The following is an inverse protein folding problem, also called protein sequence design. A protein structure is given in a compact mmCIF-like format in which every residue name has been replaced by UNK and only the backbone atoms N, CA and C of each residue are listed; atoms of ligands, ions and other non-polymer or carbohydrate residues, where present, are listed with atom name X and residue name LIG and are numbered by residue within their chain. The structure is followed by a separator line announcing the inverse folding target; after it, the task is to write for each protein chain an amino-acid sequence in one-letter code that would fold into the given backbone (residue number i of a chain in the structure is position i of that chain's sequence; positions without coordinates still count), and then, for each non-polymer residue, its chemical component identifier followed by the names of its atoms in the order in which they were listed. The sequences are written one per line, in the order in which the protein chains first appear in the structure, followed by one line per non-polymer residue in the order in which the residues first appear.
data_IF_416805380533
#
_entry.id   IF_416805380533
#
_cell.length_a   1.000
_cell.length_b   1.000
_cell.length_c   1.000
_cell.angle_alpha   90.00
_cell.angle_beta   90.00
_cell.angle_gamma   90.00
#
_symmetry.space_group_name_H-M   'P 1'
#
loop_
_entity.id
_entity.type
_entity.pdbx_description
1 polymer ?
#
# COMPACT_ATOMS: atom_id res chain seq x y z
N UNK A 1 -12.36 12.21 -23.03
CA UNK A 1 -12.02 12.55 -21.49
C UNK A 1 -13.71 13.17 -21.17
N UNK A 2 -14.48 12.45 -20.07
CA UNK A 2 -15.20 13.12 -19.72
C UNK A 2 -15.35 14.35 -19.06
N UNK A 3 -16.48 15.39 -19.42
CA UNK A 3 -15.89 16.88 -19.17
C UNK A 3 -16.34 16.96 -17.71
N UNK A 4 -17.10 16.14 -17.12
CA UNK A 4 -17.44 16.02 -15.27
C UNK A 4 -16.12 15.65 -14.57
N UNK A 5 -15.66 14.77 -15.19
CA UNK A 5 -14.30 14.41 -14.31
C UNK A 5 -13.22 16.01 -14.69
N UNK A 6 -13.14 15.76 -15.86
CA UNK A 6 -11.84 16.60 -15.87
C UNK A 6 -12.20 18.28 -15.04
N UNK A 7 -13.62 18.55 -14.83
CA UNK A 7 -14.21 19.67 -14.04
C UNK A 7 -13.15 19.09 -12.72
N UNK A 8 -14.12 18.01 -12.18
CA UNK A 8 -12.92 17.32 -11.00
C UNK A 8 -12.00 17.35 -10.98
N UNK A 9 -10.95 16.97 -11.61
CA UNK A 9 -9.26 17.49 -11.76
C UNK A 9 -8.93 19.05 -11.72
N UNK A 10 -9.43 19.38 -12.45
CA UNK A 10 -9.51 21.28 -11.91
C UNK A 10 -9.22 21.42 -10.67
N UNK A 11 -11.00 21.08 -9.98
CA UNK A 11 -10.90 21.68 -8.44
C UNK A 11 -10.30 20.74 -7.38
N UNK A 12 -9.77 19.65 -7.99
CA UNK A 12 -8.84 18.94 -6.72
C UNK A 12 -6.96 19.66 -6.91
N UNK A 13 -6.63 20.20 -8.45
CA UNK A 13 -5.89 20.93 -8.63
C UNK A 13 -5.77 22.02 -7.83
N UNK A 14 -6.70 22.98 -7.75
CA UNK A 14 -7.09 24.06 -6.96
C UNK A 14 -6.83 23.91 -5.86
N UNK A 15 -7.85 22.74 -5.10
CA UNK A 15 -8.01 22.34 -3.52
C UNK A 15 -6.45 22.57 -3.48
N UNK A 16 -5.53 21.40 -3.74
CA UNK A 16 -3.98 21.35 -3.49
C UNK A 16 -3.13 22.65 -3.45
N UNK A 17 -3.40 23.78 -4.38
CA UNK A 17 -2.85 24.69 -4.67
C UNK A 17 -2.69 25.50 -3.34
N UNK A 18 -3.89 25.44 -3.07
CA UNK A 18 -3.80 25.98 -1.37
C UNK A 18 -3.00 25.59 -0.31
N UNK A 19 -2.50 24.69 -0.24
CA UNK A 19 -1.73 24.07 0.57
C UNK A 19 -0.02 24.62 0.79
N UNK A 20 0.40 24.68 -0.68
CA UNK A 20 1.62 25.37 -0.48
C UNK A 20 2.84 24.47 -0.65
N UNK A 21 4.04 24.39 0.30
CA UNK A 21 5.42 23.17 -0.61
C UNK A 21 4.43 22.16 0.11
N UNK A 22 4.35 21.01 -0.38
CA UNK A 22 4.02 19.80 0.50
C UNK A 22 4.77 18.56 0.03
N UNK A 23 4.89 17.64 0.38
CA UNK A 23 5.28 16.22 0.71
C UNK A 23 3.73 15.39 0.45
N UNK A 24 4.19 14.28 -0.45
CA UNK A 24 3.21 13.88 -0.96
C UNK A 24 3.87 12.41 -0.21
N UNK A 25 3.09 11.76 0.76
CA UNK A 25 2.64 10.24 0.98
C UNK A 25 2.83 9.52 -0.03
N UNK A 26 3.93 9.03 -0.45
CA UNK A 26 4.04 8.23 -1.97
C UNK A 26 4.35 6.31 -1.76
N UNK A 27 3.46 5.86 -2.02
CA UNK A 27 3.43 4.31 -2.15
C UNK A 27 3.87 3.99 -3.65
N UNK A 28 3.44 4.62 -4.80
CA UNK A 28 3.98 4.12 -6.22
C UNK A 28 2.76 3.20 -6.45
N UNK A 29 1.39 3.43 -5.56
CA UNK A 29 0.43 2.76 -6.01
C UNK A 29 -0.59 3.42 -6.92
N UNK A 30 -1.76 3.40 -7.32
CA UNK A 30 -3.10 4.07 -8.08
C UNK A 30 -3.23 5.47 -7.25
N UNK A 31 -3.46 5.43 -6.20
CA UNK A 31 -4.10 6.88 -5.53
C UNK A 31 -2.93 7.87 -5.53
N UNK A 32 -1.99 7.07 -4.83
CA UNK A 32 -0.79 8.29 -4.52
C UNK A 32 0.06 8.69 -5.80
N UNK A 33 -0.16 8.31 -6.72
CA UNK A 33 0.74 8.43 -8.29
C UNK A 33 -0.51 9.60 -8.59
N UNK A 34 -1.91 9.18 -8.45
CA UNK A 34 -2.52 10.12 -9.17
C UNK A 34 -2.35 11.32 -8.42
N UNK A 35 -2.35 11.50 -6.98
CA UNK A 35 -2.31 12.51 -6.35
C UNK A 35 -0.98 13.45 -6.41
N UNK A 36 0.14 12.51 -6.83
CA UNK A 36 1.42 13.21 -7.41
C UNK A 36 1.40 14.12 -8.12
N UNK A 37 0.86 13.61 -9.32
CA UNK A 37 0.68 14.32 -10.20
C UNK A 37 -0.18 15.36 -10.23
N UNK A 38 -1.42 15.16 -9.16
CA UNK A 38 -2.06 16.45 -9.25
C UNK A 38 -1.67 17.79 -8.46
N UNK A 39 -0.66 16.87 -7.37
CA UNK A 39 0.01 17.83 -6.66
C UNK A 39 1.10 18.78 -7.43
N UNK A 40 1.36 18.20 -8.52
CA UNK A 40 2.39 18.76 -9.44
C UNK A 40 1.86 20.13 -10.82
N UNK A 41 0.39 19.65 -10.53
CA UNK A 41 -0.07 20.55 -11.43
C UNK A 41 -1.03 21.77 -10.73
N UNK A 42 -1.19 21.81 -9.32
CA UNK A 42 -1.57 22.62 -8.61
C UNK A 42 -0.47 23.27 -7.93
N UNK A 43 0.54 22.71 -7.87
CA UNK A 43 1.48 23.46 -6.78
C UNK A 43 2.80 23.80 -8.18
N UNK A 44 3.50 23.21 -8.87
CA UNK A 44 4.42 22.95 -9.35
C UNK A 44 5.51 22.23 -8.99
N UNK A 45 6.72 21.52 -9.56
CA UNK A 45 7.54 20.65 -9.26
C UNK A 45 8.33 20.85 -8.22
N UNK A 46 8.56 22.52 -7.67
CA UNK A 46 10.02 23.29 -7.43
C UNK A 46 9.05 23.31 -5.77
N UNK A 47 7.42 22.86 -5.45
CA UNK A 47 7.17 22.65 -4.24
C UNK A 47 6.54 21.50 -3.71
N UNK A 48 6.85 20.33 -4.23
CA UNK A 48 6.45 18.99 -4.28
C UNK A 48 7.27 18.12 -4.19
N UNK A 49 7.44 17.63 -3.18
CA UNK A 49 8.25 16.23 -2.94
C UNK A 49 7.44 14.44 -2.71
N UNK A 50 8.14 13.78 -3.14
CA UNK A 50 7.31 12.27 -2.90
C UNK A 50 8.07 11.78 -2.15
N UNK A 51 7.94 11.17 -1.08
CA UNK A 51 8.43 10.90 0.11
C UNK A 51 8.04 9.37 0.65
N UNK A 52 8.83 8.11 0.40
CA UNK A 52 8.27 6.68 0.48
C UNK A 52 8.57 6.42 1.92
N UNK A 53 7.67 6.50 2.93
CA UNK A 53 8.36 6.01 4.18
C UNK A 53 8.47 4.06 4.23
N UNK A 54 9.43 3.96 4.15
CA UNK A 54 9.98 2.51 3.27
C UNK A 54 10.40 1.44 5.01
N UNK A 55 9.78 0.66 4.70
CA UNK A 55 10.67 -0.36 5.90
C UNK A 55 10.13 -1.58 5.51
N UNK A 56 10.33 -2.95 6.51
CA UNK A 56 10.06 -4.47 5.78
C UNK A 56 8.67 -4.66 5.92
N UNK A 57 7.74 -3.82 5.50
CA UNK A 57 6.22 -3.98 4.90
C UNK A 57 5.97 -3.73 4.00
N UNK A 58 6.66 -2.73 2.62
CA UNK A 58 7.05 -2.98 1.80
C UNK A 58 8.01 -3.44 0.56
N UNK A 59 7.00 -4.33 -0.20
CA UNK A 59 7.88 -5.06 -1.16
C UNK A 59 9.19 -4.02 -1.96
N UNK A 60 10.03 -5.18 -2.35
CA UNK A 60 11.32 -4.52 -3.57
C UNK A 60 10.61 -4.26 -4.48
N UNK A 61 9.70 -4.96 -5.14
CA UNK A 61 8.52 -4.35 -6.12
C UNK A 61 7.89 -2.77 -6.50
N UNK A 62 7.01 -2.84 -5.03
CA UNK A 62 6.41 -1.67 -4.68
C UNK A 62 7.89 -0.40 -4.66
N UNK A 63 9.01 -0.31 -4.14
CA UNK A 63 10.14 0.39 -3.85
C UNK A 63 10.52 1.01 -5.22
N UNK A 64 11.03 -0.01 -6.23
CA UNK A 64 11.07 0.04 -7.29
C UNK A 64 10.49 0.59 -8.19
N UNK A 65 8.85 0.37 -8.10
CA UNK A 65 8.01 1.18 -9.32
C UNK A 65 7.61 2.52 -8.73
N UNK A 66 7.63 2.90 -6.86
CA UNK A 66 7.31 4.32 -6.31
C UNK A 66 8.82 5.09 -7.23
N UNK A 67 10.47 4.74 -7.08
CA UNK A 67 11.22 5.18 -7.81
C UNK A 67 10.78 5.62 -8.96
N UNK A 68 10.91 4.52 -10.16
CA UNK A 68 10.64 4.84 -11.38
C UNK A 68 9.21 6.15 -11.81
N UNK A 69 8.14 5.82 -10.79
CA UNK A 69 7.09 7.08 -10.85
C UNK A 69 7.51 8.42 -11.00
N UNK A 70 8.13 8.24 -9.59
CA UNK A 70 8.85 9.80 -9.38
C UNK A 70 9.67 10.40 -10.10
N UNK A 71 10.74 9.37 -10.73
CA UNK A 71 12.02 9.59 -11.79
C UNK A 71 11.06 9.62 -13.31
N UNK A 72 9.60 9.38 -13.53
CA UNK A 72 9.21 9.31 -14.99
C UNK A 72 8.37 10.74 -14.80
N UNK A 73 7.92 11.33 -13.58
CA UNK A 73 7.46 12.75 -13.49
C UNK A 73 8.11 13.41 -13.02
N UNK A 74 9.07 13.32 -12.98
CA UNK A 74 10.70 14.61 -12.72
C UNK A 74 10.78 15.37 -11.47
N UNK A 75 10.18 14.33 -10.24
CA UNK A 75 10.08 14.91 -9.09
C UNK A 75 10.83 14.48 -7.79
N UNK A 76 11.44 15.24 -7.13
CA UNK A 76 12.29 14.87 -6.18
C UNK A 76 11.90 13.57 -5.25
N UNK A 77 12.29 12.73 -5.38
CA UNK A 77 12.16 11.16 -4.52
C UNK A 77 12.68 10.67 -3.09
N UNK A 78 11.93 11.12 -2.11
CA UNK A 78 12.91 10.80 -1.16
C UNK A 78 12.44 9.32 -0.03
N UNK A 79 13.29 8.85 0.20
CA UNK A 79 12.96 7.40 1.06
C UNK A 79 13.36 7.79 2.35
N UNK A 80 12.19 7.77 3.21
CA UNK A 80 12.43 8.03 4.49
C UNK A 80 12.89 5.91 5.35
N UNK A 81 13.30 6.18 6.06
CA UNK A 81 13.17 5.08 6.71
C UNK A 81 12.27 4.99 7.88
N UNK A 82 11.05 4.14 7.61
CA UNK A 82 10.15 3.86 8.56
C UNK A 82 9.81 3.41 9.58
N UNK A 83 9.93 4.25 10.79
CA UNK A 83 10.11 3.22 12.33
C UNK A 83 8.86 2.51 13.16
N UNK A 84 8.34 2.31 12.33
CA UNK A 84 7.20 1.20 12.55
C UNK A 84 7.43 0.21 13.89
N UNK A 85 8.64 -0.45 13.65
CA UNK A 85 9.39 -1.52 14.03
C UNK A 85 9.79 -1.40 15.55
N UNK A 86 10.04 0.46 15.98
CA UNK A 86 10.38 0.32 17.02
C UNK A 86 9.07 0.44 17.91
N UNK A 87 7.81 0.19 17.65
CA UNK A 87 6.59 0.63 18.01
C UNK A 87 6.11 -1.49 18.49
N UNK A 88 5.66 -1.27 19.88
CA UNK A 88 5.93 -2.48 20.30
C UNK A 88 4.15 -3.02 20.09
N UNK A 89 3.66 -2.09 20.01
CA UNK A 89 1.86 -2.74 19.75
C UNK A 89 1.63 -3.01 18.52
N UNK A 90 2.77 -2.60 17.27
CA UNK A 90 2.56 -2.32 15.86
C UNK A 90 3.27 -4.40 15.79
N UNK A 91 4.31 -4.26 16.28
CA UNK A 91 5.45 -5.59 16.24
C UNK A 91 4.34 -6.45 17.03
N UNK A 92 3.27 -6.32 17.88
CA UNK A 92 2.46 -7.61 18.82
C UNK A 92 1.58 -7.93 17.76
N UNK A 93 1.45 -7.13 16.52
CA UNK A 93 0.38 -7.39 15.13
C UNK A 93 -0.86 -7.76 16.07
N UNK A 94 -1.34 -6.97 16.60
CA UNK A 94 -3.03 -6.95 17.06
C UNK A 94 -3.49 -6.14 16.23
N UNK A 95 -5.19 -5.61 16.41
CA UNK A 95 -6.07 -5.67 15.21
C UNK A 95 -5.91 -4.61 15.04
N UNK A 96 -5.53 -3.31 15.89
CA UNK A 96 -4.57 -2.04 15.77
C UNK A 96 -3.50 -1.72 15.21
N UNK A 97 -2.99 -2.86 14.47
CA UNK A 97 -1.36 -2.59 13.87
C UNK A 97 -1.18 -1.25 13.05
N UNK A 98 -2.40 -1.06 12.21
CA UNK A 98 -2.31 -0.03 11.09
C UNK A 98 -2.76 1.33 11.95
N UNK A 99 -2.77 1.26 13.06
CA UNK A 99 -3.45 2.55 13.43
C UNK A 99 -1.72 3.23 14.29
N UNK A 100 -0.71 1.81 14.42
CA UNK A 100 0.41 2.33 15.08
C UNK A 100 1.22 2.47 13.93
N UNK A 101 0.87 1.74 12.93
CA UNK A 101 1.99 2.01 11.31
C UNK A 101 1.97 2.98 11.13
N UNK A 102 0.49 3.72 10.72
CA UNK A 102 0.15 4.98 9.83
C UNK A 102 0.66 6.14 10.91
N UNK A 103 0.83 5.97 12.47
CA UNK A 103 1.09 6.87 13.23
C UNK A 103 2.81 7.16 13.11
N UNK A 104 3.28 6.03 13.58
CA UNK A 104 4.51 6.15 13.40
C UNK A 104 5.23 6.76 11.82
N UNK A 105 4.73 6.49 10.81
CA UNK A 105 5.01 6.76 9.56
C UNK A 105 5.06 8.43 8.85
N UNK A 106 3.61 8.61 9.96
CA UNK A 106 2.91 9.76 9.69
C UNK A 106 3.97 11.42 10.43
N UNK A 107 4.35 10.85 11.26
CA UNK A 107 5.17 11.37 12.55
C UNK A 107 6.57 11.95 12.19
N UNK A 108 6.85 10.96 11.23
CA UNK A 108 8.44 10.90 10.75
C UNK A 108 8.23 11.82 9.48
N UNK A 109 7.26 11.62 8.45
CA UNK A 109 6.79 12.49 7.32
C UNK A 109 6.51 13.84 7.52
N UNK A 110 6.14 14.58 8.89
CA UNK A 110 5.85 15.43 9.52
C UNK A 110 7.18 16.09 9.68
N UNK A 111 7.93 15.34 10.60
CA UNK A 111 9.14 15.88 10.91
C UNK A 111 10.10 16.14 10.24
N UNK A 112 10.02 15.07 9.07
CA UNK A 112 11.01 15.60 7.90
C UNK A 112 10.72 16.85 7.09
N UNK A 113 9.40 16.44 6.80
CA UNK A 113 8.87 17.77 5.81
C UNK A 113 8.66 18.81 6.60
N UNK A 114 8.71 19.05 7.58
CA UNK A 114 8.76 20.47 8.32
C UNK A 114 10.76 21.29 8.22
N UNK A 115 11.74 20.01 8.77
CA UNK A 115 13.17 20.47 8.44
C UNK A 115 13.32 20.69 7.16
N UNK A 116 12.71 20.08 6.00
CA UNK A 116 12.84 20.06 4.67
C UNK A 116 12.37 21.44 4.03
N UNK A 117 11.07 22.04 4.93
CA UNK A 117 10.31 23.26 3.93
C UNK A 117 9.06 23.35 3.54
N UNK A 118 8.69 22.03 3.89
CA UNK A 118 7.40 21.34 3.22
C UNK A 118 6.35 20.74 4.51
N UNK A 119 5.47 21.76 4.74
CA UNK A 119 5.05 21.27 6.48
C UNK A 119 3.63 21.53 6.14
N UNK A 120 3.35 20.44 4.90
CA UNK A 120 2.14 19.58 4.47
C UNK A 120 2.06 18.15 3.58
N UNK A 121 1.84 17.49 4.59
CA UNK A 121 2.03 15.99 4.15
C UNK A 121 0.38 16.03 3.25
N UNK A 122 0.46 15.70 2.04
CA UNK A 122 -0.98 15.54 1.40
C UNK A 122 -0.65 13.32 1.08
N UNK A 123 -1.77 13.10 1.05
CA UNK A 123 -2.63 11.65 1.71
C UNK A 123 -3.61 10.92 0.96
N UNK A 124 -3.65 9.95 -0.02
CA UNK A 124 -4.39 9.83 -0.77
C UNK A 124 -5.73 8.71 -0.23
N UNK A 125 -6.04 9.02 0.81
CA UNK A 125 -7.61 8.74 1.50
C UNK A 125 -8.32 8.82 0.16
N UNK A 126 -9.60 8.07 0.53
CA UNK A 126 -10.36 8.46 -0.54
C UNK A 126 -12.11 8.39 -0.13
N UNK A 127 -13.17 8.97 -0.34
CA UNK A 127 -14.33 8.93 0.04
C UNK A 127 -14.47 7.62 0.12
N UNK A 128 -14.51 6.56 -0.32
CA UNK A 128 -14.96 4.78 0.18
C UNK A 128 -14.08 4.26 1.65
N UNK A 129 -12.72 4.96 1.29
CA UNK A 129 -12.17 4.42 3.17
C UNK A 129 -12.47 5.08 4.36
N UNK A 130 -13.27 6.40 4.06
CA UNK A 130 -14.19 6.81 5.25
C UNK A 130 -14.77 5.99 5.38
N UNK A 131 -15.80 4.95 4.80
CA UNK A 131 -16.64 4.11 5.54
C UNK A 131 -16.78 2.66 5.97
N UNK A 132 -15.35 2.68 5.72
CA UNK A 132 -14.49 0.80 6.23
C UNK A 132 -14.02 1.03 7.45
N UNK A 133 -13.31 0.28 7.82
CA UNK A 133 -12.97 -0.32 9.33
C UNK A 133 -11.30 0.10 8.80
N UNK A 134 -10.91 1.76 9.16
CA UNK A 134 -9.48 1.76 9.00
C UNK A 134 -8.62 2.65 10.13
N UNK A 135 -8.34 1.32 11.35
CA UNK A 135 -7.62 2.60 12.54
C UNK A 135 -6.53 3.61 11.69
N UNK A 136 -5.88 3.44 10.92
CA UNK A 136 -5.27 4.34 10.60
C UNK A 136 -5.84 5.81 10.44
N UNK A 137 -7.20 5.80 9.74
CA UNK A 137 -7.69 6.87 9.60
C UNK A 137 -7.44 7.61 11.12
N UNK A 138 -7.91 7.22 12.07
CA UNK A 138 -7.50 7.45 13.56
C UNK A 138 -6.31 8.35 13.76
N UNK A 139 -5.37 7.62 13.77
CA UNK A 139 -4.12 8.17 13.68
C UNK A 139 -3.54 9.54 12.66
N UNK A 140 -4.28 10.00 11.25
CA UNK A 140 -3.94 10.63 11.25
C UNK A 140 -4.87 12.41 11.27
N UNK A 141 -6.02 11.66 12.07
CA UNK A 141 -7.17 12.71 12.31
C UNK A 141 -6.08 13.23 13.92
N UNK A 142 -5.85 12.32 14.48
CA UNK A 142 -4.75 13.07 15.64
C UNK A 142 -3.34 13.83 15.49
N UNK A 143 -3.20 13.32 14.23
CA UNK A 143 -1.69 13.82 14.26
C UNK A 143 -2.06 15.59 13.34
N UNK A 144 -3.04 15.64 13.44
CA UNK A 144 -3.95 17.19 13.19
C UNK A 144 -3.53 17.60 11.73
N UNK A 145 -3.87 19.23 11.32
CA UNK A 145 -3.91 19.34 10.41
C UNK A 145 -2.74 19.67 9.29
N UNK A 146 -1.89 19.33 9.68
CA UNK A 146 -0.61 19.16 8.62
C UNK A 146 -0.72 18.36 7.62
N UNK A 147 -1.79 17.15 7.62
CA UNK A 147 -1.92 16.08 7.03
C UNK A 147 -3.24 16.88 6.43
N UNK A 148 -3.08 16.56 4.86
CA UNK A 148 -4.28 16.89 3.93
C UNK A 148 -4.55 15.64 3.36
N UNK A 149 -6.19 15.02 2.86
CA UNK A 149 -6.60 14.16 2.43
C UNK A 149 -7.49 14.31 0.99
N UNK A 150 -6.31 15.03 0.21
CA UNK A 150 -7.82 16.28 -0.68
C UNK A 150 -8.66 15.69 -1.50
N UNK A 151 -8.38 13.69 -1.80
CA UNK A 151 -9.40 13.10 -2.20
C UNK A 151 -10.49 12.62 -1.75
N UNK A 152 -10.61 12.75 -0.15
CA UNK A 152 -11.78 12.42 0.49
C UNK A 152 -12.56 13.70 1.04
N UNK A 153 -11.87 15.17 1.13
CA UNK A 153 -12.11 16.36 1.16
C UNK A 153 -13.24 16.95 -0.10
N UNK A 154 -12.90 16.29 -1.37
CA UNK A 154 -13.51 16.32 -2.13
C UNK A 154 -14.35 15.27 -3.16
N UNK A 155 -14.67 14.31 -2.24
CA UNK A 155 -15.46 12.96 -2.33
C UNK A 155 -14.82 12.27 -3.69
N UNK A 156 -13.59 12.23 -3.54
CA UNK A 156 -13.19 11.14 -5.06
C UNK A 156 -13.43 9.83 -4.41
N UNK A 157 -14.13 8.92 -5.63
CA UNK A 157 -14.17 7.77 -5.50
C UNK A 157 -13.31 7.09 -6.05
N UNK A 158 -12.97 5.49 -5.86
CA UNK A 158 -11.89 4.72 -6.66
C UNK A 158 -11.92 4.56 -7.67
N UNK A 159 -13.26 4.56 -7.96
CA UNK A 159 -13.49 4.65 -9.77
C UNK A 159 -12.76 5.68 -10.16
N UNK A 160 -13.09 6.88 -9.64
CA UNK A 160 -12.77 8.39 -10.39
C UNK A 160 -11.24 8.19 -10.41
N UNK A 161 -10.19 7.65 -9.47
CA UNK A 161 -9.37 7.71 -9.17
C UNK A 161 -8.31 6.71 -10.72
N UNK A 162 -9.28 5.63 -10.90
CA UNK A 162 -8.57 4.93 -11.92
C UNK A 162 -9.00 5.10 -13.14
N UNK A 163 -9.97 5.38 -13.68
CA UNK A 163 -10.66 6.40 -14.44
C UNK A 163 -9.21 7.86 -14.91
N UNK A 164 -9.32 8.43 -13.85
CA UNK A 164 -8.52 9.85 -14.30
C UNK A 164 -6.93 9.09 -14.48
N UNK A 165 -6.54 8.41 -13.84
CA UNK A 165 -5.32 7.91 -14.01
C UNK A 165 -4.80 7.38 -15.10
N UNK A 166 -5.96 7.03 -15.91
CA UNK A 166 -5.96 5.96 -17.17
C UNK A 166 -6.38 6.98 -18.09
N UNK A 167 -6.62 8.15 -18.05
CA UNK A 167 -6.88 9.04 -18.89
C UNK A 167 -5.89 9.95 -18.94
N UNK A 168 -5.31 10.28 -17.78
CA UNK A 168 -3.72 10.69 -17.87
C UNK A 168 -2.05 9.78 -17.93
N UNK A 169 -2.99 8.72 -18.57
CA UNK A 169 -1.88 7.52 -19.38
C UNK A 169 -0.87 7.21 -17.56
N UNK A 170 -1.35 7.15 -16.61
CA UNK A 170 -0.65 7.05 -14.98
C UNK A 170 -0.28 5.29 -15.40
N UNK A 171 0.29 4.69 -15.62
CA UNK A 171 0.78 3.12 -15.78
C UNK A 171 0.11 2.30 -14.62
N UNK A 172 -0.11 2.74 -13.65
CA UNK A 172 -0.57 2.31 -12.22
C UNK A 172 -1.92 2.17 -12.26
N UNK A 173 -3.16 2.85 -13.20
CA UNK A 173 -4.42 2.72 -13.42
C UNK A 173 -5.24 1.79 -12.68
N UNK A 174 -4.68 0.50 -13.60
CA UNK A 174 -4.81 -0.76 -13.62
C UNK A 174 -4.25 -1.61 -12.54
N UNK A 175 -3.39 -1.20 -11.56
CA UNK A 175 -2.67 -2.09 -10.25
C UNK A 175 -3.85 -2.35 -9.36
N UNK A 176 -4.23 -3.34 -8.84
CA UNK A 176 -4.59 -3.96 -8.13
C UNK A 176 -4.22 -3.68 -6.48
N UNK A 177 -5.14 -3.61 -5.28
CA UNK A 177 -5.01 -2.47 -4.58
C UNK A 177 -4.14 -3.58 -3.52
N UNK A 178 -2.81 -3.05 -3.26
CA UNK A 178 -2.02 -3.52 -2.34
C UNK A 178 -1.85 -3.40 -1.23
N UNK A 179 -2.37 -4.44 -0.24
CA UNK A 179 -2.19 -4.44 0.92
C UNK A 179 -0.52 -4.77 1.69
N UNK A 180 -0.08 -4.08 2.40
CA UNK A 180 1.05 -3.79 2.90
C UNK A 180 1.41 -5.65 3.38
N UNK A 181 3.02 -5.84 3.50
CA UNK A 181 2.99 -7.23 4.06
C UNK A 181 3.15 -7.87 5.23
N UNK A 182 2.92 -6.88 6.02
CA UNK A 182 2.20 -7.10 7.35
C UNK A 182 0.82 -7.79 7.18
N UNK A 183 0.10 -7.28 6.38
CA UNK A 183 -1.29 -8.22 6.23
C UNK A 183 -1.56 -10.19 5.94
N UNK A 184 0.04 -10.36 5.23
CA UNK A 184 0.10 -11.55 5.32
C UNK A 184 0.32 -12.69 6.66
N UNK A 185 0.66 -11.85 7.74
CA UNK A 185 0.98 -12.09 8.77
C UNK A 185 -0.09 -12.44 9.52
N UNK A 186 -0.39 -13.55 10.38
CA UNK A 186 -1.83 -13.75 10.69
C UNK A 186 -1.81 -12.94 12.28
N UNK A 187 -2.91 -12.70 12.70
CA UNK A 187 -3.05 -11.61 14.19
C UNK A 187 -2.62 -12.58 15.09
N UNK A 188 -1.32 -11.67 15.76
CA UNK A 188 -1.31 -12.51 17.31
C UNK A 188 0.00 -13.22 17.01
N UNK A 189 0.67 -13.14 16.06
CA UNK A 189 2.23 -13.89 15.28
C UNK A 189 2.75 -12.34 15.01
N UNK A 190 3.95 -12.19 16.06
CA UNK A 190 4.52 -11.07 16.05
C UNK A 190 5.19 -10.59 14.67
N UNK A 191 5.11 -8.93 14.10
CA UNK A 191 6.22 -8.73 12.94
C UNK A 191 7.21 -8.59 13.26
N UNK A 192 8.05 -9.38 12.44
CA UNK A 192 9.65 -9.42 12.27
C UNK A 192 10.11 -9.22 10.64
N UNK A 193 10.97 -8.68 10.40
CA UNK A 193 11.80 -9.01 8.80
C UNK A 193 11.76 -10.63 8.55
N UNK A 194 12.35 -11.17 9.38
CA UNK A 194 11.76 -12.53 8.89
C UNK A 194 10.60 -13.39 7.80
N UNK A 195 9.46 -12.89 9.05
CA UNK A 195 8.33 -13.76 8.82
C UNK A 195 7.90 -12.39 7.15
N UNK A 196 8.11 -11.35 6.88
CA UNK A 196 7.93 -11.00 6.21
C UNK A 196 8.50 -11.12 4.75
N UNK A 197 9.98 -11.32 4.67
CA UNK A 197 10.74 -11.42 4.05
C UNK A 197 9.86 -13.37 3.26
N UNK A 198 10.36 -14.09 4.25
CA UNK A 198 9.59 -15.38 4.22
C UNK A 198 8.29 -15.45 3.19
N UNK A 199 7.07 -14.51 3.54
CA UNK A 199 6.27 -14.35 3.38
C UNK A 199 5.98 -13.69 1.42
N UNK A 200 7.15 -12.55 1.33
CA UNK A 200 7.34 -11.92 0.06
C UNK A 200 7.89 -12.94 -0.73
N UNK A 201 9.53 -13.94 -0.53
CA UNK A 201 9.96 -14.34 -1.20
C UNK A 201 9.02 -16.13 -2.27
N UNK A 202 7.70 -16.43 -1.27
CA UNK A 202 6.91 -17.00 -1.24
C UNK A 202 5.86 -16.58 -2.27
N UNK A 203 5.44 -15.43 -2.14
CA UNK A 203 4.66 -14.37 -3.23
C UNK A 203 5.30 -14.74 -4.58
N UNK A 204 6.74 -14.11 -4.42
CA UNK A 204 7.59 -14.03 -5.38
C UNK A 204 7.67 -15.15 -6.70
N UNK A 205 7.58 -16.19 -5.45
CA UNK A 205 8.31 -17.46 -6.46
C UNK A 205 7.16 -18.36 -6.76
N UNK A 206 5.36 -17.72 -6.50
CA UNK A 206 4.47 -18.83 -6.70
C UNK A 206 3.90 -17.22 -8.08
N UNK A 207 4.65 -16.40 -7.97
CA UNK A 207 4.15 -15.76 -9.29
C UNK A 207 4.68 -16.57 -10.93
N UNK A 208 5.66 -16.49 -10.65
CA UNK A 208 6.36 -17.35 -11.83
C UNK A 208 4.99 -18.53 -12.37
N UNK A 209 4.00 -19.11 -11.68
CA UNK A 209 2.92 -19.98 -12.24
C UNK A 209 1.82 -19.03 -11.88
N UNK A 210 1.62 -18.57 -11.17
CA UNK A 210 0.10 -17.80 -11.14
C UNK A 210 0.17 -16.26 -11.37
N UNK A 211 -0.44 -15.78 -12.90
CA UNK A 211 -0.64 -14.44 -12.92
C UNK A 211 -1.36 -13.47 -12.67
N UNK A 212 -2.65 -14.51 -11.98
CA UNK A 212 -3.69 -13.76 -11.25
C UNK A 212 -3.33 -12.60 -9.58
N UNK A 213 -4.54 -12.31 -9.11
CA UNK A 213 -3.70 -12.11 -7.80
C UNK A 213 -3.78 -13.77 -6.91
N UNK A 214 -2.34 -13.39 -5.96
CA UNK A 214 -2.11 -14.24 -4.88
C UNK A 214 -1.56 -13.18 -3.45
N UNK A 215 -2.13 -14.56 -2.86
CA UNK A 215 -1.20 -14.27 -1.30
C UNK A 215 -0.93 -15.53 -0.64
N UNK A 216 0.40 -15.43 0.06
CA UNK A 216 0.60 -16.50 1.14
C UNK A 216 0.44 -15.87 2.42
N UNK A 217 -0.24 -16.30 3.61
CA UNK A 217 -0.40 -16.11 4.84
C UNK A 217 0.28 -16.79 5.50
N UNK A 218 1.15 -16.47 6.32
CA UNK A 218 1.96 -16.99 7.41
C UNK A 218 1.06 -17.47 8.74
N UNK A 219 1.09 -18.27 8.93
CA UNK A 219 0.22 -18.66 10.13
C UNK A 219 1.68 -19.34 11.58
N UNK A 220 2.65 -18.21 11.55
CA UNK A 220 3.95 -19.39 11.51
C UNK A 220 4.69 -20.20 11.11
N UNK A 221 4.54 -21.51 11.48
CA UNK A 221 5.26 -22.17 10.20
C UNK A 221 4.12 -22.83 9.37
N UNK A 222 3.10 -22.35 9.14
CA UNK A 222 2.02 -22.89 8.06
C UNK A 222 2.01 -21.72 7.04
N UNK A 223 2.44 -21.84 5.59
CA UNK A 223 2.00 -20.92 4.43
C UNK A 223 0.22 -21.34 3.70
N UNK A 224 -0.44 -20.26 3.79
CA UNK A 224 -1.73 -20.43 3.26
C UNK A 224 -1.70 -20.26 1.87
N UNK A 225 -1.90 -20.46 1.55
CA UNK A 225 -2.10 -20.01 0.10
C UNK A 225 -3.50 -19.40 -0.67
N UNK A 226 -3.49 -18.27 -1.20
CA UNK A 226 -4.76 -17.83 -1.45
C UNK A 226 -4.58 -17.27 -2.79
N UNK A 227 -5.13 -17.67 -3.87
CA UNK A 227 -5.70 -17.54 -5.32
C UNK A 227 -6.67 -17.69 -5.53
N UNK A 228 -7.46 -17.29 -6.90
CA UNK A 228 -8.92 -17.08 -7.72
C UNK A 228 -8.86 -18.80 -7.67
N UNK A 229 -10.14 -19.40 -7.82
CA UNK A 229 -10.32 -21.02 -7.84
C UNK A 229 -10.22 -21.03 -9.67
N UNK A 230 -9.67 -20.94 -10.31
CA UNK A 230 -9.76 -20.49 -11.60
C UNK A 230 -7.78 -21.42 -11.91
N UNK A 231 -7.37 -21.02 -10.00
CA UNK A 231 -5.62 -21.94 -10.12
C UNK A 231 -5.36 -23.06 -9.79
N UNK A 232 -6.72 -23.16 -9.52
CA UNK A 232 -6.51 -24.44 -8.24
C UNK A 232 -5.90 -25.46 -9.23
N UNK A 233 -6.28 -25.77 -9.81
CA UNK A 233 -6.27 -26.91 -10.97
C UNK A 233 -4.80 -26.90 -11.36
N UNK A 234 -4.08 -25.85 -11.95
CA UNK A 234 -2.52 -25.68 -11.58
C UNK A 234 -1.96 -26.08 -10.34
N UNK A 235 -2.37 -25.72 -9.53
CA UNK A 235 -1.71 -25.96 -8.38
C UNK A 235 -1.92 -27.03 -7.69
N UNK A 236 -2.63 -28.16 -7.80
CA UNK A 236 -2.93 -29.23 -7.24
C UNK A 236 -2.69 -29.83 -8.28
N UNK A 237 -2.07 -30.04 -9.28
CA UNK A 237 -0.75 -30.93 -10.41
C UNK A 237 -0.06 -31.27 -9.37
N UNK A 238 0.12 -33.13 -9.70
CA UNK A 238 1.24 -33.42 -8.98
C UNK A 238 2.98 -32.74 -8.51
N UNK A 239 3.01 -32.50 -10.10
CA UNK A 239 4.41 -32.28 -10.84
C UNK A 239 4.72 -30.20 -9.47
N UNK A 240 3.59 -29.73 -9.80
CA UNK A 240 3.64 -28.38 -9.40
C UNK A 240 3.33 -28.24 -8.39
N UNK A 241 2.57 -28.74 -7.56
CA UNK A 241 2.52 -29.39 -6.16
C UNK A 241 3.58 -29.26 -5.42
N UNK A 242 4.44 -30.67 -6.27
CA UNK A 242 5.57 -31.49 -5.43
C UNK A 242 6.50 -29.77 -5.19
N UNK A 243 6.80 -29.54 -6.55
CA UNK A 243 7.38 -28.28 -6.84
C UNK A 243 7.45 -26.74 -5.36
N UNK A 244 6.23 -26.57 -5.22
CA UNK A 244 5.89 -25.37 -4.16
C UNK A 244 6.31 -25.93 -2.96
N UNK A 245 5.64 -27.40 -3.01
CA UNK A 245 5.96 -27.80 -1.43
C UNK A 245 7.22 -27.67 -1.04
N UNK A 246 8.34 -28.09 -2.12
CA UNK A 246 9.88 -28.13 -1.58
C UNK A 246 10.35 -26.60 -1.56
N UNK A 247 9.54 -25.83 -2.53
CA UNK A 247 10.25 -24.46 -2.22
C UNK A 247 10.01 -23.67 -1.22
N UNK A 248 8.33 -23.64 -0.92
CA UNK A 248 8.16 -23.37 0.75
C UNK A 248 8.84 -23.26 1.89
N UNK A 249 9.31 -25.11 1.57
CA UNK A 249 9.73 -25.57 3.11
C UNK A 249 11.33 -25.53 3.27
N UNK A 250 12.01 -25.07 2.06
CA UNK A 250 13.35 -24.29 1.78
C UNK A 250 13.44 -23.03 2.29
N UNK A 251 12.21 -22.16 2.02
CA UNK A 251 11.76 -21.20 2.95
C UNK A 251 11.55 -21.10 4.30
N UNK A 252 11.22 -21.92 4.88
CA UNK A 252 11.39 -22.46 6.14
C UNK A 252 9.94 -22.28 6.64
N UNK A 253 8.94 -23.03 5.33
CA UNK A 253 7.24 -23.48 5.96
C UNK A 253 7.60 -24.75 6.13
N UNK A 254 6.62 -25.23 7.41
CA UNK A 254 6.81 -26.79 7.69
C UNK A 254 5.61 -27.54 6.87
N UNK A 255 4.22 -26.21 6.68
CA UNK A 255 3.32 -26.72 6.41
C UNK A 255 3.07 -26.06 4.96
N UNK A 256 2.32 -26.59 3.83
CA UNK A 256 1.90 -25.43 2.43
C UNK A 256 0.28 -25.98 2.42
N UNK A 257 -0.66 -25.09 2.31
CA UNK A 257 -1.89 -25.11 2.37
C UNK A 257 -2.68 -24.65 1.31
N UNK A 258 -3.56 -24.85 1.03
CA UNK A 258 -4.19 -24.02 0.00
C UNK A 258 -5.59 -23.33 -0.04
N UNK A 259 -5.98 -21.91 0.34
CA UNK A 259 -7.50 -22.00 1.01
C UNK A 259 -8.26 -22.42 0.37
N UNK A 260 -9.08 -23.18 0.25
CA UNK A 260 -10.49 -23.84 -0.51
C UNK A 260 -11.25 -22.29 -0.72
N UNK A 261 -11.79 -21.71 0.01
CA UNK A 261 -12.18 -20.32 0.60
C UNK A 261 -11.98 -19.46 -0.83
N UNK A 262 -11.08 -19.29 -1.87
CA UNK A 262 -9.88 -18.24 -2.56
C UNK A 262 -9.42 -17.26 -2.00
N UNK A 263 -9.18 -16.27 -2.47
CA UNK A 263 -8.50 -14.88 -2.81
C UNK A 263 -9.62 -14.28 -2.28
N UNK A 264 -10.02 -13.62 -0.94
CA UNK A 264 -10.89 -12.40 -0.35
C UNK A 264 -10.14 -11.32 0.19
N UNK A 265 -11.25 -10.13 -0.07
CA UNK A 265 -10.57 -9.26 1.06
C UNK A 265 -10.99 -9.29 2.01
N UNK A 266 -10.22 -9.11 3.15
CA UNK A 266 -9.69 -8.95 4.69
C UNK A 266 -10.43 -10.50 5.06
N UNK A 267 -9.55 -11.50 4.08
CA UNK A 267 -9.75 -13.12 4.92
C UNK A 267 -9.08 -13.04 6.19
N UNK A 268 -8.01 -12.51 6.43
CA UNK A 268 -7.53 -12.08 7.93
C UNK A 268 -7.78 -11.50 9.02
N UNK A 269 -9.18 -11.01 8.84
CA UNK A 269 -9.82 -10.43 9.88
C UNK A 269 -11.36 -11.18 10.07
N UNK A 270 -11.32 -12.13 9.68
CA UNK A 270 -12.16 -13.61 10.47
C UNK A 270 -12.07 -14.18 11.78
N UNK A 271 -11.22 -13.52 12.08
CA UNK A 271 -11.02 -14.06 13.57
C UNK A 271 -11.32 -12.92 14.78
N UNK A 272 -11.23 -11.41 13.84
CA UNK A 272 -11.12 -10.17 14.71
C UNK A 272 -12.87 -9.95 15.57
N UNK A 273 -13.55 -10.67 15.81
CA UNK A 273 -15.26 -11.17 15.50
C UNK A 273 -14.72 -10.71 17.53
#
# INVERSE_FOLDING_TARGET
MDEKLLGRWADLQERISEYGASVVAFSGGVDSSLLLLAAIGGLGREKVVAVTASSATLTQEERQRARQIAEDLEVPHEILEALEFSEPLFVENGPERCYYCKKARFSALLKWGKAAGYPVIIEGTHSEDLNDYRPGLRAIKELGESIKSPFAELGWTKAEIRQMSKELGLATWDLPSAACLASRIAYGIPLNEANLKQAEQAETFLKEWIKGPLRVRHHGNWARIEVEPKEWQLLTDEKVAAKIATTLKELGFDYVTLDLSGLKSGSMNVGLK
#
